data_IF_586117283848
#
_entry.id   IF_586117283848
#
_cell.length_a   1.000
_cell.length_b   1.000
_cell.length_c   1.000
_cell.angle_alpha   90.00
_cell.angle_beta   90.00
_cell.angle_gamma   90.00
#
_symmetry.space_group_name_H-M   'P 1'
#
loop_
_entity.id
_entity.type
_entity.pdbx_description
1 polymer ?
#
# COMPACT_ATOMS: atom_id res chain seq x y z
N UNK A 1 -16.01 -18.92 -0.47
CA UNK A 1 -14.76 -18.66 -1.40
C UNK A 1 -13.87 -18.10 -0.72
N UNK A 2 -12.33 -18.83 -0.51
CA UNK A 2 -11.48 -19.22 0.24
C UNK A 2 -10.25 -18.03 -0.34
N UNK A 3 -9.86 -16.81 -0.08
CA UNK A 3 -8.53 -16.15 -0.60
C UNK A 3 -7.76 -16.14 0.03
N UNK A 4 -6.35 -16.46 -0.93
CA UNK A 4 -4.94 -15.90 -0.37
C UNK A 4 -4.83 -14.70 -0.72
N UNK A 5 -4.17 -13.90 -0.11
CA UNK A 5 -3.05 -12.31 -0.07
C UNK A 5 -1.99 -12.56 -0.23
N UNK A 6 -0.67 -12.48 -0.98
CA UNK A 6 0.82 -12.42 -0.72
C UNK A 6 1.38 -10.86 -1.48
N UNK A 7 1.28 -10.31 0.06
CA UNK A 7 1.76 -8.96 -0.17
C UNK A 7 2.77 -8.32 1.03
N UNK A 8 3.97 -8.75 0.53
CA UNK A 8 5.34 -8.70 1.21
C UNK A 8 6.28 -7.23 1.04
N UNK A 9 5.66 -6.47 -0.20
CA UNK A 9 6.07 -5.01 -0.01
C UNK A 9 6.20 -4.15 0.66
N UNK A 10 6.55 -2.92 0.47
CA UNK A 10 6.52 -1.69 1.31
C UNK A 10 5.01 -1.79 2.04
N UNK A 11 5.00 -0.30 3.15
CA UNK A 11 4.13 -0.92 4.13
C UNK A 11 2.88 0.18 3.42
N UNK A 12 3.39 0.74 2.95
CA UNK A 12 2.33 1.91 1.82
C UNK A 12 1.78 0.78 0.43
N UNK A 13 2.18 -0.02 0.01
CA UNK A 13 1.83 -1.01 -1.03
C UNK A 13 1.05 -2.40 -0.51
N UNK A 14 1.54 -2.18 0.89
CA UNK A 14 -0.10 -3.19 1.97
C UNK A 14 -0.78 -2.18 2.32
N UNK A 15 -1.11 -1.20 2.72
CA UNK A 15 -2.35 -0.10 2.84
C UNK A 15 -3.09 -0.06 1.96
N UNK A 16 -2.07 0.10 0.38
CA UNK A 16 -3.01 0.29 -1.00
C UNK A 16 -3.87 -0.58 -1.22
N UNK A 17 -3.31 -1.61 -1.08
CA UNK A 17 -4.22 -3.18 -1.26
C UNK A 17 -5.12 -3.33 -0.70
N UNK A 18 -5.52 -2.57 0.32
CA UNK A 18 -6.29 -2.92 1.23
C UNK A 18 -8.04 -2.81 0.67
N UNK A 19 -8.37 -2.09 -0.04
CA UNK A 19 -9.37 -1.53 -0.65
C UNK A 19 -10.27 -2.97 -1.49
N UNK A 20 -9.06 -4.12 -1.85
CA UNK A 20 -9.79 -5.40 -2.39
C UNK A 20 -10.61 -5.61 -1.08
N UNK A 21 -10.44 -5.58 0.15
CA UNK A 21 -11.14 -6.19 0.83
C UNK A 21 -12.54 -5.85 0.86
N UNK A 22 -13.16 -4.59 0.18
CA UNK A 22 -14.44 -4.33 -0.02
C UNK A 22 -14.69 -4.86 -0.87
N UNK A 23 -14.45 -6.07 -1.63
CA UNK A 23 -15.01 -6.17 -2.68
C UNK A 23 -14.83 -8.20 -2.73
N UNK A 24 -13.81 -8.84 -1.73
CA UNK A 24 -13.33 -9.75 -1.72
C UNK A 24 -14.39 -10.59 -0.86
N UNK A 25 -14.89 -11.45 -0.79
CA UNK A 25 -15.76 -12.29 -0.21
C UNK A 25 -15.44 -13.50 0.12
N UNK A 26 -16.11 -14.06 1.50
CA UNK A 26 -15.91 -14.95 2.58
C UNK A 26 -14.03 -14.90 2.91
N UNK A 27 -13.39 -15.76 2.94
CA UNK A 27 -12.41 -16.26 3.77
C UNK A 27 -10.98 -15.40 3.40
N UNK A 28 -10.42 -14.39 3.95
CA UNK A 28 -9.23 -14.33 3.16
C UNK A 28 -7.95 -13.96 4.41
N UNK A 29 -7.29 -14.98 3.72
CA UNK A 29 -5.84 -15.03 4.44
C UNK A 29 -4.69 -14.38 3.56
N UNK A 30 -4.42 -13.12 4.85
CA UNK A 30 -2.66 -12.27 3.95
C UNK A 30 -1.83 -12.93 4.32
N UNK A 31 -0.46 -12.78 3.85
CA UNK A 31 0.25 -13.07 3.87
C UNK A 31 1.05 -11.85 3.30
N UNK A 32 1.89 -10.97 4.69
CA UNK A 32 2.78 -10.18 4.70
C UNK A 32 3.83 -9.81 5.26
N UNK A 33 4.81 -8.68 5.12
CA UNK A 33 5.94 -8.77 6.15
C UNK A 33 5.49 -8.46 7.38
N UNK A 34 6.11 -8.82 8.76
CA UNK A 34 6.14 -8.50 9.84
C UNK A 34 5.74 -7.22 10.08
N UNK A 35 6.29 -6.46 9.88
CA UNK A 35 6.23 -5.13 10.28
C UNK A 35 4.46 -4.39 9.48
N UNK A 36 4.45 -4.94 8.46
CA UNK A 36 2.74 -4.58 7.81
C UNK A 36 1.96 -5.26 8.46
N UNK A 37 1.85 -6.24 9.65
CA UNK A 37 0.96 -7.49 10.79
C UNK A 37 0.22 -6.19 10.91
N UNK A 38 0.61 -5.12 11.48
CA UNK A 38 -0.53 -4.36 12.55
C UNK A 38 -0.61 -3.40 11.66
N UNK A 39 -0.47 -3.16 10.61
CA UNK A 39 -1.66 -2.23 9.93
C UNK A 39 -3.03 -3.07 9.07
N UNK A 40 -2.90 -4.36 9.30
CA UNK A 40 -4.04 -4.90 8.62
C UNK A 40 -5.49 -5.02 9.49
N UNK A 41 -6.09 -5.01 8.89
CA UNK A 41 -7.80 -4.63 9.29
C UNK A 41 -8.01 -6.34 9.65
N UNK A 42 -7.56 -7.36 11.39
CA UNK A 42 -8.00 -8.46 11.06
C UNK A 42 -9.43 -8.69 11.61
N UNK A 43 -10.69 -7.99 11.70
CA UNK A 43 -12.01 -8.00 11.70
C UNK A 43 -12.39 -8.52 10.16
N UNK A 44 -11.35 -8.35 9.12
CA UNK A 44 -11.65 -8.53 7.77
C UNK A 44 -11.21 -9.79 7.29
N UNK A 45 -10.28 -10.56 8.01
CA UNK A 45 -9.32 -11.47 7.80
C UNK A 45 -9.57 -12.90 8.11
N UNK A 46 -9.91 -13.75 7.56
CA UNK A 46 -9.33 -15.10 8.57
C UNK A 46 -8.51 -15.06 8.94
N UNK A 47 -7.46 -14.92 8.28
CA UNK A 47 -5.63 -14.89 9.32
C UNK A 47 -5.01 -13.74 8.63
N UNK A 48 -4.24 -13.15 9.11
CA UNK A 48 -3.01 -12.57 8.71
C UNK A 48 -1.62 -12.77 9.58
N UNK A 49 -0.75 -13.69 8.61
CA UNK A 49 0.48 -13.99 8.96
C UNK A 49 2.03 -13.45 8.29
N UNK A 50 2.83 -13.81 9.18
CA UNK A 50 4.52 -13.64 8.32
C UNK A 50 4.82 -14.73 7.19
N UNK A 51 5.33 -14.22 6.75
CA UNK A 51 5.81 -15.34 5.32
C UNK A 51 6.25 -16.74 6.17
N UNK A 52 7.06 -16.50 7.38
CA UNK A 52 7.39 -17.61 8.24
C UNK A 52 6.12 -18.26 9.06
N UNK A 53 4.89 -17.70 9.50
CA UNK A 53 4.19 -18.05 9.76
C UNK A 53 3.07 -18.94 8.64
N UNK A 54 3.27 -18.54 7.24
CA UNK A 54 2.55 -18.90 6.15
C UNK A 54 2.62 -20.78 5.58
N UNK A 55 4.15 -21.28 6.31
CA UNK A 55 4.79 -22.24 5.63
C UNK A 55 3.79 -23.68 5.69
N UNK A 56 2.57 -23.61 7.08
CA UNK A 56 2.02 -24.69 6.95
C UNK A 56 0.45 -24.28 5.71
N UNK A 57 0.67 -22.82 4.81
CA UNK A 57 -0.69 -23.34 3.63
C UNK A 57 -0.16 -24.25 2.93
N UNK A 58 1.33 -24.74 2.52
CA UNK A 58 1.49 -25.47 1.75
C UNK A 58 0.80 -26.96 1.96
N UNK A 59 -0.05 -26.73 0.36
CA UNK A 59 -1.04 -27.99 0.27
C UNK A 59 -2.24 -27.53 0.67
N UNK A 60 -2.42 -26.45 1.05
CA UNK A 60 -4.06 -25.93 1.51
C UNK A 60 -4.19 -25.43 -0.06
N UNK A 61 -6.15 -25.28 -0.31
CA UNK A 61 -6.76 -25.14 -1.10
C UNK A 61 -7.36 -23.90 -0.79
N UNK A 62 -7.01 -22.95 -1.99
CA UNK A 62 -7.63 -21.52 -1.95
C UNK A 62 -8.32 -21.61 -3.38
N UNK A 63 -9.42 -20.78 -3.52
CA UNK A 63 -10.34 -20.77 -5.05
C UNK A 63 -9.76 -19.72 -5.40
N UNK A 64 -8.85 -18.59 -5.11
CA UNK A 64 -8.08 -17.66 -5.25
C UNK A 64 -6.94 -17.10 -4.86
N UNK A 65 -6.08 -17.17 -5.44
CA UNK A 65 -4.68 -16.48 -4.76
C UNK A 65 -3.97 -14.95 -5.45
N UNK A 66 -3.99 -14.47 -4.71
CA UNK A 66 -3.39 -12.91 -5.01
C UNK A 66 -1.96 -13.08 -4.96
N UNK A 67 -1.26 -13.13 -5.96
CA UNK A 67 0.38 -12.70 -5.36
C UNK A 67 1.02 -11.57 -6.29
N UNK A 68 1.20 -10.57 -5.27
CA UNK A 68 0.70 -8.73 -5.41
C UNK A 68 2.24 -8.44 -5.57
N UNK A 69 3.87 -9.40 -5.58
CA UNK A 69 4.63 -8.45 -5.38
C UNK A 69 5.64 -9.10 -6.24
N UNK A 70 6.91 -8.56 -6.48
CA UNK A 70 7.96 -8.63 -7.54
C UNK A 70 9.24 -9.45 -6.62
N UNK A 71 8.44 -10.34 -5.09
CA UNK A 71 9.24 -11.03 -4.66
C UNK A 71 9.14 -12.49 -4.56
N UNK A 72 10.29 -13.20 -4.71
CA UNK A 72 10.39 -14.90 -5.48
C UNK A 72 9.85 -15.08 -4.21
N UNK A 73 10.19 -14.86 -3.01
CA UNK A 73 9.23 -15.87 -1.80
C UNK A 73 7.85 -15.73 -1.55
N UNK A 74 7.53 -14.75 -2.02
CA UNK A 74 6.09 -14.31 -2.56
C UNK A 74 5.42 -15.35 -3.44
N UNK A 75 6.05 -15.58 -4.43
CA UNK A 75 5.90 -16.47 -5.93
C UNK A 75 6.08 -17.44 -5.08
N UNK A 76 6.55 -17.86 -5.18
CA UNK A 76 7.61 -19.29 -4.48
C UNK A 76 6.30 -19.53 -3.41
N UNK A 77 5.83 -19.20 -2.11
CA UNK A 77 4.54 -19.17 -1.83
C UNK A 77 2.82 -19.75 -2.71
N UNK A 78 2.67 -18.61 -3.70
CA UNK A 78 1.68 -18.57 -4.53
C UNK A 78 1.92 -20.02 -5.58
N UNK A 79 2.85 -20.46 -5.50
CA UNK A 79 3.32 -21.31 -7.06
C UNK A 79 2.84 -23.05 -6.10
N UNK A 80 3.49 -23.06 -4.66
CA UNK A 80 3.16 -24.42 -3.70
C UNK A 80 1.48 -24.63 -3.32
N UNK A 81 1.07 -23.23 -3.06
CA UNK A 81 -0.69 -23.40 -2.84
C UNK A 81 -1.24 -24.38 -4.10
N UNK A 82 -2.65 -24.54 -3.32
CA UNK A 82 -3.39 -25.41 -4.87
C UNK A 82 -4.45 -24.05 -4.99
N UNK A 83 -4.74 -23.52 -6.33
CA UNK A 83 -5.09 -22.43 -6.44
C UNK A 83 -6.35 -22.69 -7.60
N UNK A 84 -7.46 -22.44 -7.44
CA UNK A 84 -8.41 -22.74 -8.48
C UNK A 84 -8.25 -21.40 -9.38
N UNK A 85 -7.92 -20.35 -8.67
CA UNK A 85 -7.14 -19.21 -10.03
C UNK A 85 -6.19 -18.74 -9.49
N UNK A 86 -4.98 -18.49 -9.67
CA UNK A 86 -4.02 -17.78 -9.74
C UNK A 86 -3.11 -16.21 -10.18
N UNK A 87 -3.82 -15.51 -9.66
CA UNK A 87 -3.44 -13.51 -10.14
C UNK A 87 -2.24 -12.80 -9.66
N UNK A 88 -1.05 -12.69 -10.78
CA UNK A 88 -0.05 -12.25 -9.76
C UNK A 88 1.05 -13.02 -10.24
N UNK A 89 2.11 -13.01 -9.81
CA UNK A 89 3.63 -13.27 -9.77
C UNK A 89 3.75 -15.01 -9.53
N UNK A 90 4.25 -15.52 -9.92
CA UNK A 90 4.76 -17.40 -9.57
C UNK A 90 5.84 -17.55 -10.00
N UNK A 91 6.32 -18.80 -9.74
CA UNK A 91 7.83 -19.37 -9.97
C UNK A 91 7.06 -20.54 -10.91
N UNK A 92 7.74 -20.76 -12.33
CA UNK A 92 7.76 -21.90 -13.02
C UNK A 92 8.82 -23.06 -12.53
N UNK A 93 8.48 -24.15 -13.27
CA UNK A 93 9.03 -25.38 -13.05
C UNK A 93 10.78 -25.13 -12.83
N UNK A 94 11.54 -24.15 -13.42
CA UNK A 94 12.68 -23.58 -13.38
C UNK A 94 13.46 -22.92 -12.28
N UNK A 95 12.35 -22.27 -11.35
CA UNK A 95 12.23 -21.20 -10.73
C UNK A 95 12.34 -19.81 -11.14
N UNK A 96 12.05 -19.32 -12.53
CA UNK A 96 12.14 -18.14 -13.36
C UNK A 96 10.50 -17.60 -12.30
N UNK A 97 10.99 -16.58 -12.32
CA UNK A 97 9.98 -15.28 -11.76
C UNK A 97 8.99 -15.08 -13.03
N UNK A 98 7.85 -15.37 -12.97
CA UNK A 98 6.72 -14.69 -13.63
C UNK A 98 5.32 -14.48 -13.47
N UNK A 99 4.62 -13.62 -14.17
CA UNK A 99 3.65 -12.77 -13.92
C UNK A 99 2.17 -13.49 -14.33
N UNK A 100 1.13 -13.33 -14.31
CA UNK A 100 -0.14 -13.80 -15.07
C UNK A 100 -0.76 -12.89 -16.16
N UNK A 101 -0.90 -13.21 -16.72
CA UNK A 101 -1.73 -12.24 -18.44
C UNK A 101 -3.10 -11.26 -17.40
N UNK A 102 -3.71 -11.64 -16.42
CA UNK A 102 -4.42 -10.78 -15.95
C UNK A 102 -3.90 -9.44 -15.08
N UNK A 103 -2.70 -10.09 -14.70
CA UNK A 103 -2.11 -9.17 -13.98
C UNK A 103 -0.84 -8.31 -14.94
N UNK A 104 -0.77 -8.66 -15.85
CA UNK A 104 -0.11 -7.99 -16.87
C UNK A 104 -0.05 -6.82 -17.20
N UNK A 105 -1.10 -5.86 -16.69
CA UNK A 105 -1.72 -4.47 -17.21
C UNK A 105 -0.73 -3.66 -16.06
N UNK A 106 -0.04 -4.80 -14.44
CA UNK A 106 0.49 -3.71 -13.53
C UNK A 106 2.35 -4.13 -14.19
N UNK A 107 2.60 -5.79 -14.19
CA UNK A 107 3.97 -6.01 -14.00
C UNK A 107 4.37 -6.35 -15.72
N UNK A 108 3.63 -5.16 -16.78
CA UNK A 108 4.47 -4.90 -17.76
C UNK A 108 5.14 -3.55 -17.89
N UNK A 109 4.58 -3.10 -16.64
CA UNK A 109 5.46 -1.78 -16.32
C UNK A 109 6.72 -1.92 -15.20
N UNK A 110 6.32 -3.13 -14.99
CA UNK A 110 7.65 -3.41 -13.36
C UNK A 110 9.34 -3.68 -13.99
N UNK A 111 9.72 -4.25 -13.14
CA UNK A 111 11.17 -4.68 -13.23
C UNK A 111 11.42 -6.20 -13.70
N UNK A 112 10.00 -6.56 -13.40
CA UNK A 112 9.33 -8.15 -14.20
C UNK A 112 9.14 -8.62 -15.42
N UNK A 113 9.08 -7.17 -15.93
CA UNK A 113 8.34 -7.13 -17.33
C UNK A 113 8.34 -8.24 -18.40
N UNK A 114 7.91 -9.17 -18.69
CA UNK A 114 8.73 -9.99 -19.83
C UNK A 114 8.85 -8.84 -21.52
N UNK A 115 8.71 -7.66 -21.40
CA UNK A 115 8.79 -6.70 -22.60
C UNK A 115 10.32 -6.57 -22.68
N UNK A 116 10.76 -6.59 -21.93
CA UNK A 116 12.36 -5.77 -21.38
C UNK A 116 12.12 -4.40 -20.91
N UNK A 117 12.93 -4.16 -20.24
CA UNK A 117 13.45 -2.46 -19.06
C UNK A 117 12.79 -1.75 -19.91
N UNK A 118 13.18 -1.36 -20.77
CA UNK A 118 12.93 -0.17 -21.93
C UNK A 118 11.32 -0.04 -22.41
N UNK A 119 10.91 -0.92 -22.53
CA UNK A 119 9.74 -1.29 -22.97
C UNK A 119 8.71 -0.88 -21.62
N UNK A 120 8.83 -1.47 -20.61
CA UNK A 120 8.39 -1.18 -19.45
C UNK A 120 8.43 0.20 -18.87
N UNK A 121 9.36 1.08 -19.22
CA UNK A 121 9.82 2.10 -18.21
C UNK A 121 8.86 2.86 -19.45
N UNK A 122 8.89 2.92 -20.92
CA UNK A 122 7.74 3.03 -21.76
C UNK A 122 6.73 3.72 -21.54
N UNK A 123 5.99 2.49 -21.02
CA UNK A 123 4.61 2.05 -20.50
C UNK A 123 4.43 2.94 -19.12
N UNK A 124 5.30 2.64 -18.10
CA UNK A 124 5.21 3.29 -16.99
C UNK A 124 5.05 4.78 -17.18
N UNK A 125 5.80 5.29 -17.31
CA UNK A 125 5.64 7.31 -18.49
C UNK A 125 4.39 7.43 -19.13
N UNK A 126 3.65 6.89 -19.87
CA UNK A 126 2.76 6.42 -20.56
C UNK A 126 0.94 6.32 -19.59
N UNK A 127 1.49 5.78 -18.56
CA UNK A 127 0.26 5.37 -17.33
C UNK A 127 -0.26 6.08 -17.18
N UNK A 128 -1.94 6.35 -16.67
CA UNK A 128 -2.41 7.35 -16.38
C UNK A 128 -3.74 7.07 -15.18
N UNK A 129 -3.29 5.12 -15.32
CA UNK A 129 -4.35 4.83 -14.33
C UNK A 129 -3.70 3.83 -13.00
N UNK A 130 -4.01 4.39 -12.06
CA UNK A 130 -3.92 4.29 -11.01
C UNK A 130 -3.28 2.83 -10.07
N UNK A 131 -2.95 2.91 -9.44
CA UNK A 131 -2.32 0.98 -8.84
C UNK A 131 -3.33 0.18 -8.43
N UNK A 132 -4.97 1.16 -7.94
CA UNK A 132 -6.04 0.37 -7.72
C UNK A 132 -6.50 0.41 -9.05
N UNK A 133 -6.95 0.84 -9.77
CA UNK A 133 -7.71 0.51 -11.54
C UNK A 133 -6.86 -0.74 -11.95
N UNK A 134 -5.46 -0.60 -11.85
CA UNK A 134 -4.53 -2.01 -12.20
C UNK A 134 -5.27 -3.33 -11.20
N UNK A 135 -4.93 -3.13 -10.25
CA UNK A 135 -5.44 -4.09 -8.60
C UNK A 135 -6.78 -4.47 -9.41
N UNK A 136 -7.90 -3.95 -9.51
CA UNK A 136 -8.95 -3.96 -9.73
C UNK A 136 -9.65 -4.98 -10.96
N UNK A 137 -8.68 -4.34 -12.08
CA UNK A 137 -9.07 -4.21 -13.37
C UNK A 137 -8.38 -6.26 -13.00
N UNK A 138 -7.24 -6.55 -12.39
CA UNK A 138 -7.01 -7.65 -12.56
C UNK A 138 -7.86 -9.06 -12.57
N UNK A 139 -8.85 -8.52 -12.09
CA UNK A 139 -9.88 -9.32 -11.20
C UNK A 139 -11.36 -9.23 -11.93
N UNK A 140 -10.96 -8.41 -12.98
CA UNK A 140 -12.56 -8.21 -13.81
C UNK A 140 -13.54 -6.82 -13.24
N UNK A 141 -12.74 -6.03 -12.36
CA UNK A 141 -13.62 -5.01 -11.68
C UNK A 141 -12.94 -3.54 -11.87
N UNK A 142 -13.95 -2.77 -11.47
CA UNK A 142 -13.26 -1.42 -12.02
C UNK A 142 -13.49 -0.78 -10.90
N UNK A 143 -12.31 -0.10 -10.44
CA UNK A 143 -11.77 0.97 -9.12
C UNK A 143 -13.45 1.50 -8.86
N UNK A 144 -13.80 1.93 -7.83
CA UNK A 144 -15.01 3.02 -8.33
C UNK A 144 -14.49 3.86 -6.54
N UNK A 145 -13.32 3.88 -6.29
CA UNK A 145 -13.25 4.36 -4.62
C UNK A 145 -12.83 3.98 -3.84
N UNK A 146 -12.79 3.33 -3.51
CA UNK A 146 -13.13 1.78 -2.63
C UNK A 146 -11.66 2.42 -1.53
N UNK A 147 -12.13 2.91 -0.12
CA UNK A 147 -11.19 3.43 1.04
C UNK A 147 -10.45 2.37 1.44
N UNK A 148 -9.41 2.69 1.69
CA UNK A 148 -8.47 1.96 2.42
C UNK A 148 -8.74 1.22 3.40
N UNK A 149 -8.35 0.29 3.86
CA UNK A 149 -9.03 -0.28 5.57
C UNK A 149 -7.74 -0.51 6.26
N UNK A 150 -7.10 0.03 7.09
CA UNK A 150 -6.05 -0.16 8.27
C UNK A 150 -6.82 -0.71 9.67
N UNK A 151 -6.55 -1.48 10.79
CA UNK A 151 -7.04 -1.36 11.71
C UNK A 151 -5.61 -2.01 12.66
N UNK A 152 -5.67 -1.87 13.79
CA UNK A 152 -6.81 -1.07 14.47
C UNK A 152 -6.76 0.28 14.63
N UNK A 153 -7.44 0.81 13.49
CA UNK A 153 -7.42 2.62 13.37
C UNK A 153 -7.95 3.59 14.51
N UNK A 154 -6.75 4.31 14.64
CA UNK A 154 -7.36 5.30 15.73
C UNK A 154 -8.32 6.41 15.36
N UNK A 155 -8.99 6.67 16.65
CA UNK A 155 -10.21 7.78 16.41
C UNK A 155 -9.65 9.06 15.82
N UNK A 156 -10.24 9.21 15.11
CA UNK A 156 -9.97 10.59 14.17
C UNK A 156 -10.45 12.20 15.16
N UNK A 157 -9.41 12.52 15.33
CA UNK A 157 -9.47 14.29 16.26
C UNK A 157 -10.50 15.00 16.08
N UNK A 158 -11.52 15.28 16.23
CA UNK A 158 -13.09 15.96 15.93
C UNK A 158 -12.03 17.46 15.94
N UNK A 159 -12.56 17.71 14.28
CA UNK A 159 -12.29 19.49 14.06
C UNK A 159 -12.95 20.24 15.21
N UNK A 160 -12.44 21.09 15.90
CA UNK A 160 -12.68 21.97 16.77
C UNK A 160 -12.81 23.51 15.76
N UNK A 161 -13.88 24.03 16.45
CA UNK A 161 -14.71 25.41 15.53
C UNK A 161 -13.49 26.40 15.59
N UNK A 162 -12.72 26.41 16.91
CA UNK A 162 -12.02 27.72 17.21
C UNK A 162 -10.32 27.36 17.94
N UNK A 163 -10.17 26.44 17.45
CA UNK A 163 -8.44 26.33 17.78
C UNK A 163 -7.38 26.60 16.25
N UNK A 164 -6.36 26.45 16.61
CA UNK A 164 -5.44 26.84 15.70
C UNK A 164 -5.50 25.38 15.28
N UNK A 165 -5.32 25.10 13.13
CA UNK A 165 -5.71 23.64 12.54
C UNK A 165 -4.32 23.06 12.55
N UNK A 166 -4.52 21.89 13.03
CA UNK A 166 -2.94 20.89 13.43
C UNK A 166 -2.51 20.61 11.76
N UNK A 167 -1.41 21.27 11.37
CA UNK A 167 -1.05 20.33 10.06
C UNK A 167 0.45 19.80 10.33
N UNK A 168 0.44 18.63 10.14
CA UNK A 168 1.27 17.68 10.05
C UNK A 168 2.00 17.56 8.47
N UNK A 169 3.64 17.39 9.04
CA UNK A 169 4.17 18.00 7.66
C UNK A 169 5.72 15.95 7.69
N UNK A 170 5.00 15.86 6.87
CA UNK A 170 6.21 15.08 6.75
C UNK A 170 7.68 14.83 5.95
N UNK A 171 8.52 15.83 6.32
CA UNK A 171 9.91 16.03 5.69
C UNK A 171 10.51 14.53 5.24
N UNK A 172 10.39 13.54 5.73
CA UNK A 172 10.93 12.72 5.58
C UNK A 172 10.84 11.68 4.24
N UNK A 173 11.90 11.07 3.61
CA UNK A 173 11.62 10.03 2.70
C UNK A 173 12.26 8.70 3.06
N UNK A 174 11.43 7.33 2.26
CA UNK A 174 12.45 6.52 2.52
C UNK A 174 13.48 6.05 2.23
N UNK A 175 14.28 5.68 2.36
CA UNK A 175 16.06 5.41 2.12
C UNK A 175 16.49 4.73 0.84
N UNK A 176 14.95 4.53 0.32
CA UNK A 176 15.36 3.84 -1.27
C UNK A 176 15.24 4.48 -2.20
N UNK A 177 14.17 6.09 -2.02
CA UNK A 177 14.24 6.96 -2.53
C UNK A 177 14.29 8.49 -1.93
N UNK A 178 15.73 8.91 -1.59
CA UNK A 178 15.84 10.17 -1.12
C UNK A 178 15.17 11.33 -1.91
N UNK A 179 15.00 11.30 -2.90
CA UNK A 179 15.10 12.51 -4.14
C UNK A 179 13.38 12.76 -3.90
N UNK A 180 12.38 12.02 -3.21
CA UNK A 180 11.19 11.89 -2.33
C UNK A 180 11.28 13.28 -1.50
N UNK A 181 12.26 13.72 -1.03
CA UNK A 181 12.47 15.19 0.32
C UNK A 181 12.32 16.03 -0.60
N UNK A 182 10.78 16.66 -0.21
CA UNK A 182 11.09 18.31 -0.81
C UNK A 182 11.90 19.41 0.57
N UNK A 183 12.63 20.04 -0.15
CA UNK A 183 13.28 20.67 0.91
C UNK A 183 12.44 22.18 1.85
N UNK A 184 11.30 22.30 1.26
CA UNK A 184 10.75 23.25 1.20
C UNK A 184 9.56 23.41 2.87
N UNK A 185 9.46 22.35 3.45
CA UNK A 185 8.74 22.11 4.84
C UNK A 185 8.94 23.22 5.87
N UNK A 186 10.53 23.78 6.15
CA UNK A 186 10.66 24.52 7.18
C UNK A 186 9.99 25.73 6.76
N UNK A 187 10.05 26.56 4.74
CA UNK A 187 9.67 27.71 4.98
C UNK A 187 7.89 27.64 4.81
N UNK A 188 7.13 26.09 4.60
CA UNK A 188 5.41 25.95 4.82
C UNK A 188 5.63 26.13 5.95
N UNK A 189 6.08 25.50 7.19
CA UNK A 189 5.82 25.38 8.61
C UNK A 189 5.80 26.98 9.08
N UNK A 190 6.68 28.09 8.67
CA UNK A 190 6.55 29.51 9.43
C UNK A 190 5.74 29.66 8.43
N UNK A 191 5.06 30.04 7.35
CA UNK A 191 3.53 30.33 6.39
C UNK A 191 2.55 29.75 7.42
N UNK A 192 2.49 28.65 7.73
CA UNK A 192 1.38 27.79 8.49
C UNK A 192 1.45 28.47 9.75
N UNK A 193 2.17 28.81 10.35
CA UNK A 193 2.52 29.85 11.38
C UNK A 193 2.04 31.20 11.55
N UNK A 194 2.56 31.76 10.67
CA UNK A 194 1.63 33.20 10.42
C UNK A 194 0.51 33.03 9.79
N UNK A 195 -0.10 31.94 9.49
CA UNK A 195 -1.26 31.97 8.70
C UNK A 195 -2.52 31.69 10.09
N UNK A 196 -1.93 31.46 10.97
CA UNK A 196 -2.44 30.76 12.99
C UNK A 196 -2.82 29.13 12.32
N UNK A 197 -1.86 28.62 11.64
CA UNK A 197 -2.16 26.83 12.01
C UNK A 197 -0.89 26.62 12.84
N UNK A 198 -0.80 25.45 13.15
CA UNK A 198 0.37 25.04 14.10
C UNK A 198 0.46 23.86 13.56
N UNK A 199 2.19 23.80 12.50
CA UNK A 199 2.70 22.74 12.03
C UNK A 199 2.89 21.67 13.17
N UNK A 200 2.98 20.40 12.71
CA UNK A 200 3.71 19.32 13.51
C UNK A 200 4.98 18.43 12.76
N UNK A 201 5.84 18.52 12.82
CA UNK A 201 6.81 17.81 12.21
C UNK A 201 6.52 16.41 12.74
N UNK A 202 6.36 15.11 11.61
CA UNK A 202 6.55 13.50 12.19
C UNK A 202 7.55 13.00 12.44
N UNK A 203 8.24 12.42 13.35
CA UNK A 203 9.28 11.53 13.67
C UNK A 203 8.61 10.32 13.44
N UNK A 204 10.00 9.23 13.87
CA UNK A 204 9.88 8.02 13.59
C UNK A 204 9.44 7.54 14.67
N UNK A 205 8.35 6.78 14.77
CA UNK A 205 7.55 5.97 16.28
C UNK A 205 8.16 4.85 16.58
N UNK A 206 7.88 4.04 17.57
CA UNK A 206 8.51 2.56 17.90
C UNK A 206 7.45 1.79 17.19
N UNK A 207 6.07 2.15 17.56
CA UNK A 207 5.02 1.22 17.04
C UNK A 207 4.26 2.11 15.95
N UNK A 208 3.49 1.26 14.78
CA UNK A 208 2.94 1.88 13.70
C UNK A 208 1.58 2.55 14.06
N UNK A 209 1.26 1.89 15.09
CA UNK A 209 -0.45 2.46 15.80
C UNK A 209 0.03 3.80 16.58
N UNK A 210 1.25 4.08 17.22
CA UNK A 210 1.62 5.66 17.57
C UNK A 210 1.82 6.69 16.57
N UNK A 211 2.10 6.34 15.27
CA UNK A 211 2.30 6.77 13.76
C UNK A 211 0.86 7.30 13.33
N UNK A 212 -0.06 6.29 13.62
CA UNK A 212 -0.82 6.48 13.11
C UNK A 212 -1.69 7.26 14.03
N UNK A 213 -1.64 7.41 14.82
CA UNK A 213 -2.40 8.02 16.36
C UNK A 213 -2.04 10.02 16.06
N UNK A 214 -0.69 9.93 15.62
CA UNK A 214 0.25 11.11 15.17
C UNK A 214 -0.61 11.65 13.97
N UNK A 215 -0.83 10.82 13.16
CA UNK A 215 -1.52 11.22 11.97
C UNK A 215 -3.19 11.78 12.54
N UNK A 216 -3.96 10.45 12.87
CA UNK A 216 -5.33 10.88 13.20
C UNK A 216 -5.39 12.16 13.78
N UNK A 217 -4.37 12.78 14.75
CA UNK A 217 -4.06 14.27 15.21
C UNK A 217 -4.76 15.51 14.56
N UNK A 218 -3.90 14.82 13.19
CA UNK A 218 -3.86 16.27 12.58
C UNK A 218 -5.28 16.92 11.63
N UNK A 219 -5.17 17.98 11.54
CA UNK A 219 -6.73 18.59 10.92
C UNK A 219 -6.09 18.20 9.21
N UNK A 220 -4.94 18.09 9.03
CA UNK A 220 -4.37 18.24 7.53
C UNK A 220 -2.87 17.56 7.80
N UNK A 221 -2.80 17.10 6.35
CA UNK A 221 -1.41 16.69 6.45
C UNK A 221 -0.52 16.78 5.18
N UNK A 222 0.77 17.05 4.98
CA UNK A 222 1.61 17.50 4.07
C UNK A 222 2.84 16.84 3.56
N UNK A 223 2.84 16.13 3.02
CA UNK A 223 3.69 14.72 2.50
C UNK A 223 4.29 14.57 1.32
N UNK A 224 5.37 13.49 1.10
CA UNK A 224 5.74 13.07 -0.09
C UNK A 224 4.50 11.52 -0.10
N UNK A 225 4.71 11.19 -1.91
CA UNK A 225 4.25 9.54 -1.99
C UNK A 225 5.48 8.94 -0.88
N UNK A 226 4.89 8.65 0.53
CA UNK A 226 5.36 7.74 1.24
C UNK A 226 4.11 7.01 2.16
N UNK A 227 4.41 6.15 3.50
CA UNK A 227 3.21 5.34 4.46
C UNK A 227 2.59 6.48 4.99
N UNK A 228 2.51 8.04 5.43
CA UNK A 228 2.32 8.65 5.56
C UNK A 228 1.05 9.14 5.00
N UNK A 229 1.25 9.46 3.55
CA UNK A 229 0.54 9.44 2.26
C UNK A 229 -1.10 8.89 2.69
N UNK A 230 -0.22 7.37 2.50
CA UNK A 230 -1.49 6.36 2.66
C UNK A 230 -2.27 5.86 4.02
N UNK A 231 -1.37 6.14 5.24
CA UNK A 231 -2.11 6.19 6.38
C UNK A 231 -2.92 7.66 6.50
N UNK A 232 -2.99 8.51 5.72
CA UNK A 232 -3.74 9.73 6.31
C UNK A 232 -5.15 9.58 5.81
N UNK A 233 -5.25 8.90 4.34
CA UNK A 233 -5.94 8.58 3.32
C UNK A 233 -7.12 7.18 3.87
N UNK A 234 -6.26 6.27 4.57
CA UNK A 234 -6.85 5.23 5.39
C UNK A 234 -7.72 5.80 6.52
N UNK A 235 -6.94 7.05 7.03
CA UNK A 235 -7.98 7.29 8.55
C UNK A 235 -9.01 9.22 8.19
N UNK A 236 -8.72 9.14 6.78
CA UNK A 236 -9.73 10.18 6.36
C UNK A 236 -9.10 11.68 6.62
N UNK A 237 -8.38 11.44 7.13
CA UNK A 237 -6.92 12.89 7.59
C UNK A 237 -7.06 13.46 5.60
N UNK A 238 -7.13 14.41 5.61
CA UNK A 238 -6.94 15.19 3.99
C UNK A 238 -5.74 15.11 4.32
N UNK A 239 -5.21 15.03 2.70
CA UNK A 239 -3.75 15.06 2.75
C UNK A 239 -3.63 16.10 1.08
N UNK A 240 -2.24 16.96 1.35
CA UNK A 240 -1.61 17.46 0.41
C UNK A 240 -0.30 16.28 0.25
N UNK A 241 -0.17 15.60 -1.13
CA UNK A 241 0.74 14.94 -1.63
C UNK A 241 1.57 15.67 -2.51
N UNK A 242 2.97 15.30 -2.33
CA UNK A 242 4.02 15.88 -2.93
C UNK A 242 4.61 14.90 -3.91
N UNK A 243 4.61 14.70 -5.03
CA UNK A 243 4.64 13.86 -6.01
C UNK A 243 6.07 14.49 -7.00
N UNK A 244 6.96 14.16 -6.38
CA UNK A 244 8.46 14.73 -7.03
C UNK A 244 9.07 13.86 -8.23
N UNK A 245 9.66 12.64 -7.79
CA UNK A 245 10.38 11.82 -8.48
C UNK A 245 9.49 10.50 -8.75
N UNK A 246 8.33 10.58 -8.15
CA UNK A 246 7.72 9.33 -8.65
C UNK A 246 5.85 9.78 -8.82
N UNK A 247 5.30 9.18 -9.66
CA UNK A 247 4.04 9.69 -11.07
C UNK A 247 2.50 9.29 -9.10
N UNK A 248 1.77 10.42 -9.47
CA UNK A 248 0.70 9.85 -8.78
C UNK A 248 -0.54 9.04 -9.42
N UNK A 249 -0.12 8.58 -10.31
CA UNK A 249 -0.75 7.68 -11.09
C UNK A 249 -0.27 5.67 -10.68
N UNK A 250 0.85 5.93 -9.55
CA UNK A 250 1.78 4.82 -9.31
C UNK A 250 0.59 4.42 -8.34
#
# INVERSE_FOLDING_TARGET
MKTLIVKLGALGDVVRTTPLLRVLKGDVVWVASRPALPLLPRRRLAAALSLDDAAGLAGERFDLVLSLDEDRRAAALASRVSAGRLVGTYLDGGGGLLYTRDSASWFDMSLVSRLGRAEADRRKLANRRTYQEHLFAMLGRRFSGEEYLIGPAPARRRKAKRRPPIVGLDARAGTRWPMKRWAGYRTLARLLEADGARPFFFRQRGRLADFARDIAACDLVVCGDTLTMHLALALGVPAVALFLCTSPAE
#
